data_IF_754738503031
#
_entry.id   IF_754738503031
#
_cell.length_a   1.000
_cell.length_b   1.000
_cell.length_c   1.000
_cell.angle_alpha   90.00
_cell.angle_beta   90.00
_cell.angle_gamma   90.00
#
_symmetry.space_group_name_H-M   'P 1'
#
loop_
_entity.id
_entity.type
_entity.pdbx_description
1 polymer ?
#
# COMPACT_ATOMS: atom_id res chain seq x y z
N UNK A 1 -37.81 58.71 12.90
CA UNK A 1 -39.22 58.18 12.50
C UNK A 1 -39.06 56.70 12.35
N UNK A 2 -39.72 55.39 13.33
CA UNK A 2 -39.61 54.28 13.53
C UNK A 2 -40.89 54.15 13.85
N UNK A 3 -41.73 53.54 13.34
CA UNK A 3 -43.10 53.19 13.97
C UNK A 3 -43.73 52.55 15.05
N UNK A 4 -44.42 52.72 15.90
CA UNK A 4 -45.18 51.31 17.01
C UNK A 4 -45.85 50.82 16.68
N UNK A 5 -46.36 50.14 17.32
CA UNK A 5 -46.96 48.88 16.96
C UNK A 5 -48.04 48.62 18.23
N UNK A 6 -49.63 48.84 18.34
CA UNK A 6 -50.09 48.32 19.27
C UNK A 6 -50.52 47.00 20.25
N UNK A 7 -50.64 46.76 21.45
CA UNK A 7 -51.61 45.75 21.98
C UNK A 7 -52.85 45.15 21.36
N UNK A 8 -52.93 43.85 21.29
CA UNK A 8 -53.49 43.13 22.85
C UNK A 8 -54.39 43.68 23.66
N UNK A 9 -55.72 42.56 23.63
CA UNK A 9 -55.65 40.65 24.06
C UNK A 9 -57.03 40.20 23.08
N UNK A 10 -56.50 38.58 23.30
CA UNK A 10 -57.92 37.69 23.01
C UNK A 10 -57.78 37.09 24.62
N UNK A 11 -59.11 37.45 24.88
CA UNK A 11 -59.45 36.14 26.75
C UNK A 11 -60.67 35.54 25.67
N UNK A 12 -61.46 34.61 26.27
CA UNK A 12 -61.06 33.96 27.86
C UNK A 12 -61.66 32.81 27.95
N UNK A 13 -61.99 31.68 28.89
CA UNK A 13 -62.35 30.92 29.88
C UNK A 13 -63.09 29.58 28.52
N UNK A 14 -63.24 28.30 29.46
CA UNK A 14 -63.80 27.94 30.58
C UNK A 14 -62.58 26.71 30.84
N UNK A 15 -62.28 26.31 32.17
CA UNK A 15 -62.71 25.62 33.28
C UNK A 15 -63.54 24.17 32.82
N UNK A 16 -63.49 22.96 33.47
CA UNK A 16 -61.77 22.24 34.57
C UNK A 16 -62.35 21.18 34.93
N UNK A 17 -61.73 20.32 35.72
CA UNK A 17 -62.32 19.16 36.66
C UNK A 17 -60.37 18.73 36.97
N UNK A 18 -60.61 18.50 38.33
CA UNK A 18 -59.79 18.21 38.97
C UNK A 18 -59.76 16.90 39.41
N UNK A 19 -59.21 15.65 39.87
CA UNK A 19 -58.94 15.04 40.73
C UNK A 19 -58.53 13.12 40.62
N UNK A 20 -57.84 12.71 41.36
CA UNK A 20 -57.35 11.56 41.22
C UNK A 20 -55.39 11.37 42.00
N UNK A 21 -55.88 11.14 43.19
CA UNK A 21 -54.84 11.40 44.13
C UNK A 21 -54.32 10.12 44.63
N UNK A 22 -52.47 10.04 44.73
CA UNK A 22 -52.17 9.01 45.44
C UNK A 22 -52.06 7.15 44.44
N UNK A 23 -51.13 6.53 44.46
CA UNK A 23 -49.98 6.29 45.53
C UNK A 23 -49.27 5.78 45.73
N UNK A 24 -47.55 6.06 46.34
CA UNK A 24 -46.22 4.93 45.73
C UNK A 24 -46.22 3.98 46.68
N UNK A 25 -45.14 2.84 46.13
CA UNK A 25 -44.71 1.79 46.69
C UNK A 25 -43.41 1.82 46.16
N UNK A 26 -42.89 1.62 46.78
CA UNK A 26 -40.95 0.90 46.52
C UNK A 26 -40.67 -0.47 46.84
N UNK A 27 -39.86 -1.21 46.12
CA UNK A 27 -39.00 -2.07 46.10
C UNK A 27 -38.71 -2.73 44.59
N UNK A 28 -37.38 -2.43 44.46
CA UNK A 28 -36.06 -2.59 45.17
C UNK A 28 -35.79 -4.67 44.88
N UNK A 29 -34.90 -5.01 43.65
CA UNK A 29 -34.16 -5.69 43.69
C UNK A 29 -33.02 -6.29 42.73
N UNK A 30 -32.12 -6.32 42.85
CA UNK A 30 -30.44 -6.68 41.64
C UNK A 30 -31.73 -7.60 41.25
N UNK A 31 -31.11 -8.63 39.31
CA UNK A 31 -30.74 -9.58 38.95
C UNK A 31 -29.50 -9.22 38.65
N UNK A 32 -28.19 -10.28 39.23
CA UNK A 32 -26.76 -10.57 38.57
C UNK A 32 -26.55 -11.29 37.92
N UNK A 33 -25.80 -11.25 36.86
CA UNK A 33 -25.22 -12.40 36.20
C UNK A 33 -25.38 -14.10 36.43
N UNK A 34 -25.76 -14.80 35.55
CA UNK A 34 -24.78 -16.02 34.83
C UNK A 34 -25.97 -16.81 33.79
N UNK A 35 -25.57 -17.26 32.78
CA UNK A 35 -24.12 -17.53 32.18
C UNK A 35 -24.43 -17.94 30.69
N UNK A 36 -23.76 -18.08 29.74
CA UNK A 36 -23.35 -18.92 28.73
C UNK A 36 -22.31 -18.43 27.47
N UNK A 37 -21.47 -18.41 27.22
CA UNK A 37 -20.19 -18.57 26.10
C UNK A 37 -21.03 -18.33 25.33
N UNK A 38 -21.07 -17.40 24.17
CA UNK A 38 -20.61 -17.45 22.62
C UNK A 38 -19.42 -16.76 22.64
N UNK A 39 -18.45 -16.88 22.11
CA UNK A 39 -17.43 -15.78 21.29
C UNK A 39 -17.34 -15.32 20.16
N UNK A 40 -18.52 -14.73 20.06
CA UNK A 40 -18.45 -13.95 18.65
C UNK A 40 -17.32 -12.96 19.32
N UNK A 41 -16.15 -12.59 18.18
CA UNK A 41 -15.54 -11.48 18.67
C UNK A 41 -15.93 -10.62 17.68
N UNK A 42 -15.94 -8.84 18.29
CA UNK A 42 -16.68 -7.84 17.90
C UNK A 42 -16.01 -7.75 16.58
N UNK A 43 -16.71 -7.37 15.34
CA UNK A 43 -16.28 -6.88 13.84
C UNK A 43 -15.30 -6.09 14.51
N UNK A 44 -13.66 -6.09 14.42
CA UNK A 44 -12.41 -4.93 14.36
C UNK A 44 -13.04 -3.67 13.46
N UNK A 45 -13.79 -2.51 13.84
CA UNK A 45 -14.34 -1.60 13.33
C UNK A 45 -13.23 -1.23 12.56
N UNK A 46 -12.85 -0.76 11.29
CA UNK A 46 -11.70 -0.55 10.74
C UNK A 46 -11.58 1.33 11.53
N UNK A 47 -10.56 1.21 12.07
CA UNK A 47 -9.85 2.34 12.80
C UNK A 47 -10.10 3.41 12.08
N UNK A 48 -10.84 4.39 12.62
CA UNK A 48 -11.44 6.33 11.86
C UNK A 48 -10.24 6.65 11.83
N UNK A 49 -9.01 6.52 11.65
CA UNK A 49 -7.92 6.99 11.32
C UNK A 49 -8.17 8.18 9.62
N UNK A 50 -7.12 9.37 9.62
CA UNK A 50 -7.76 10.30 8.36
C UNK A 50 -7.37 10.05 7.28
N UNK A 51 -8.11 8.57 6.77
CA UNK A 51 -8.13 8.18 5.12
C UNK A 51 -6.77 8.62 4.96
N UNK A 52 -5.93 7.48 5.30
CA UNK A 52 -4.53 6.44 4.73
C UNK A 52 -5.38 5.60 3.25
N UNK A 53 -4.19 6.25 2.04
CA UNK A 53 -4.12 5.92 1.20
C UNK A 53 -3.82 4.64 0.83
N UNK A 54 -4.22 3.09 1.13
CA UNK A 54 -3.19 2.12 0.66
C UNK A 54 -3.21 2.30 -0.78
N UNK A 55 -1.65 1.53 -1.51
CA UNK A 55 -1.35 0.78 -2.70
C UNK A 55 -0.68 -0.33 -2.65
N UNK A 56 -1.42 -0.82 -3.70
CA UNK A 56 -1.14 -2.54 -3.39
C UNK A 56 0.14 -2.77 -5.48
N UNK A 57 1.04 -3.42 -5.16
CA UNK A 57 1.56 -4.11 -6.20
C UNK A 57 2.23 -5.48 -5.76
N UNK A 58 1.93 -6.51 -6.98
CA UNK A 58 2.28 -7.65 -6.74
C UNK A 58 3.92 -7.69 -7.64
N UNK A 59 4.74 -7.99 -6.47
CA UNK A 59 6.26 -7.82 -7.61
C UNK A 59 6.85 -9.31 -7.95
N UNK A 60 6.32 -9.72 -9.26
CA UNK A 60 6.92 -11.01 -9.84
C UNK A 60 8.48 -11.46 -10.49
N UNK A 61 9.54 -11.91 -10.40
CA UNK A 61 10.41 -12.02 -10.63
C UNK A 61 10.27 -13.38 -11.88
N UNK A 62 10.09 -12.47 -13.49
CA UNK A 62 10.19 -13.48 -14.19
C UNK A 62 11.83 -13.76 -15.47
N UNK A 63 12.91 -13.03 -14.71
CA UNK A 63 14.21 -13.36 -15.01
C UNK A 63 14.56 -14.72 -15.97
N UNK A 64 15.16 -14.89 -17.10
CA UNK A 64 15.17 -15.71 -17.32
C UNK A 64 16.43 -17.35 -17.56
N UNK A 65 17.05 -17.13 -15.76
CA UNK A 65 18.10 -17.97 -15.81
C UNK A 65 17.41 -18.06 -13.96
N UNK A 66 17.71 -19.74 -13.28
CA UNK A 66 17.22 -20.43 -12.32
C UNK A 66 17.52 -19.43 -11.17
N UNK A 67 17.74 -18.48 -11.17
CA UNK A 67 18.33 -17.84 -9.70
C UNK A 67 16.63 -16.95 -9.15
N UNK A 68 17.19 -16.55 -8.18
CA UNK A 68 15.86 -15.70 -7.68
C UNK A 68 16.50 -14.29 -7.26
N UNK A 69 15.83 -13.74 -7.68
CA UNK A 69 16.43 -12.50 -7.49
C UNK A 69 16.51 -11.68 -6.05
N UNK A 70 17.56 -10.67 -5.48
CA UNK A 70 17.15 -10.41 -3.96
C UNK A 70 16.82 -8.79 -3.87
N UNK A 71 15.95 -8.40 -3.07
CA UNK A 71 15.05 -7.44 -3.62
C UNK A 71 15.00 -6.62 -1.55
N UNK A 72 15.94 -5.60 -2.12
CA UNK A 72 15.40 -4.90 -0.08
C UNK A 72 15.39 -3.72 -0.70
N UNK A 73 13.58 -3.53 -0.33
CA UNK A 73 12.95 -2.60 -0.55
C UNK A 73 12.86 -1.72 1.00
N UNK A 74 12.56 -0.16 0.82
CA UNK A 74 12.16 1.03 1.72
C UNK A 74 11.34 1.82 1.39
N UNK A 75 10.20 1.78 2.25
CA UNK A 75 9.37 2.99 2.02
C UNK A 75 9.42 4.17 2.47
N UNK A 76 9.12 5.14 1.83
CA UNK A 76 9.40 6.67 1.79
C UNK A 76 8.50 7.42 1.62
N UNK A 77 8.02 8.66 2.53
CA UNK A 77 7.26 9.47 2.77
C UNK A 77 7.09 10.25 3.65
N UNK A 78 6.83 11.89 3.23
CA UNK A 78 6.81 12.98 3.99
C UNK A 78 8.18 13.00 4.62
N UNK A 79 8.47 12.94 6.40
CA UNK A 79 9.32 13.40 6.85
C UNK A 79 9.75 11.84 7.14
N UNK A 80 10.41 11.35 6.31
CA UNK A 80 11.15 10.34 6.90
C UNK A 80 10.08 8.95 7.06
N UNK A 81 10.73 7.62 6.79
CA UNK A 81 9.67 6.53 6.59
C UNK A 81 8.14 6.02 6.72
N UNK A 82 7.67 5.49 6.04
CA UNK A 82 6.10 5.31 5.74
C UNK A 82 6.30 4.24 6.54
N UNK A 83 6.39 3.85 8.14
CA UNK A 83 6.57 2.99 9.39
C UNK A 83 5.15 2.01 9.21
N UNK A 84 4.53 2.24 8.12
CA UNK A 84 3.57 1.30 8.27
C UNK A 84 3.17 0.48 7.15
N UNK A 85 4.14 0.96 6.36
CA UNK A 85 4.39 -0.03 4.96
C UNK A 85 5.16 -1.15 4.70
N UNK A 86 4.11 -1.99 4.33
CA UNK A 86 5.21 -3.72 3.80
C UNK A 86 5.62 -3.56 2.41
N UNK A 87 7.31 -3.49 2.56
CA UNK A 87 7.90 -3.76 1.11
C UNK A 87 8.52 -5.00 1.52
N UNK A 88 8.72 -5.59 -0.06
CA UNK A 88 9.25 -7.02 -0.39
C UNK A 88 11.11 -6.72 0.47
N UNK A 89 11.47 -7.64 0.99
CA UNK A 89 12.64 -8.26 1.43
C UNK A 89 12.71 -9.19 0.92
N UNK A 90 14.38 -9.78 0.87
CA UNK A 90 14.88 -11.08 0.78
C UNK A 90 14.68 -11.43 -0.50
N UNK A 91 15.03 -13.00 -0.86
CA UNK A 91 15.20 -13.92 -2.01
C UNK A 91 13.46 -13.80 -2.73
N UNK A 92 12.93 -13.63 -4.15
CA UNK A 92 11.85 -13.68 -4.89
C UNK A 92 12.92 -14.96 -5.86
N UNK A 93 12.17 -16.05 -5.34
CA UNK A 93 12.21 -17.06 -6.55
C UNK A 93 12.18 -16.86 -7.99
N UNK A 94 12.17 -17.20 -8.90
CA UNK A 94 11.77 -17.14 -10.45
C UNK A 94 10.18 -17.81 -10.04
N UNK A 95 10.01 -17.42 -11.12
CA UNK A 95 8.38 -17.62 -11.26
C UNK A 95 7.37 -17.20 -9.95
N UNK A 96 8.49 -16.30 -9.21
CA UNK A 96 7.78 -16.02 -7.88
C UNK A 96 7.42 -14.62 -7.43
N UNK A 97 6.26 -14.35 -6.53
CA UNK A 97 5.95 -13.17 -6.03
C UNK A 97 5.75 -12.82 -4.75
N UNK A 98 6.03 -11.55 -4.73
CA UNK A 98 5.85 -10.76 -3.51
C UNK A 98 4.61 -9.66 -3.70
N UNK A 99 4.03 -9.45 -2.45
CA UNK A 99 3.40 -8.29 -1.92
C UNK A 99 4.06 -7.11 -1.36
N UNK A 100 3.85 -6.28 -2.35
CA UNK A 100 4.18 -4.63 -1.54
C UNK A 100 2.93 -3.80 -1.38
N UNK A 101 2.87 -3.49 -0.07
CA UNK A 101 1.56 -2.25 0.61
C UNK A 101 2.24 -1.38 0.70
N UNK A 102 2.16 0.18 0.26
CA UNK A 102 2.44 1.06 0.49
C UNK A 102 1.38 1.94 1.36
N UNK A 103 1.09 2.12 2.55
CA UNK A 103 0.17 3.06 3.58
C UNK A 103 0.97 4.46 3.02
N UNK A 104 -0.32 5.40 2.43
CA UNK A 104 0.08 6.68 2.58
C UNK A 104 -0.71 7.81 3.06
N UNK A 105 -0.34 8.49 4.13
CA UNK A 105 -1.42 9.46 4.79
C UNK A 105 -1.78 10.67 3.85
N UNK A 106 -3.40 10.47 3.57
CA UNK A 106 -4.10 11.27 2.81
C UNK A 106 -3.09 13.04 2.93
N UNK A 107 -2.30 13.81 3.18
CA UNK A 107 -1.99 14.73 3.27
C UNK A 107 -0.25 14.64 2.72
N UNK A 108 0.45 13.56 2.52
CA UNK A 108 1.74 13.00 1.97
C UNK A 108 1.26 12.45 0.26
N UNK A 109 2.80 12.32 0.54
CA UNK A 109 3.17 11.24 -0.69
C UNK A 109 3.94 10.11 -0.38
N UNK A 110 3.88 9.20 -0.76
CA UNK A 110 4.81 8.13 -0.38
C UNK A 110 5.42 7.16 -1.44
N UNK A 111 6.42 7.02 -1.84
CA UNK A 111 7.13 6.02 -2.55
C UNK A 111 8.03 5.05 -2.18
N UNK A 112 8.77 3.92 -3.20
CA UNK A 112 9.34 3.23 -2.83
C UNK A 112 10.32 2.53 -3.46
N UNK A 113 11.44 2.65 -2.69
CA UNK A 113 12.80 2.56 -3.01
C UNK A 113 13.36 1.29 -2.83
N UNK A 114 13.69 0.13 -3.67
CA UNK A 114 14.41 -0.93 -3.58
C UNK A 114 15.95 -1.06 -4.14
N UNK A 115 16.68 -1.82 -3.54
CA UNK A 115 17.66 -2.60 -4.16
C UNK A 115 18.10 -3.97 -4.86
N UNK A 116 18.00 -3.95 -5.82
CA UNK A 116 17.85 -5.10 -6.69
C UNK A 116 19.44 -6.11 -6.83
N UNK A 117 19.48 -7.41 -6.26
CA UNK A 117 20.47 -7.98 -6.74
C UNK A 117 19.98 -9.24 -7.67
N UNK A 118 21.04 -9.80 -8.95
CA UNK A 118 20.69 -11.11 -9.52
C UNK A 118 21.90 -11.05 -10.18
N UNK A 119 22.53 -12.41 -10.11
CA UNK A 119 23.77 -12.72 -10.83
C UNK A 119 25.17 -12.60 -10.83
N UNK A 120 25.14 -11.75 -9.61
CA UNK A 120 26.72 -10.66 -9.18
C UNK A 120 26.41 -8.83 -9.76
N UNK A 121 25.31 -8.89 -10.44
CA UNK A 121 25.00 -7.54 -10.66
C UNK A 121 23.99 -6.92 -9.84
N UNK A 122 24.29 -5.75 -9.57
CA UNK A 122 23.78 -4.51 -8.35
C UNK A 122 22.74 -3.30 -8.96
N UNK A 123 21.89 -3.31 -8.79
CA UNK A 123 20.81 -2.19 -8.57
C UNK A 123 20.61 -1.26 -7.18
N UNK A 124 21.20 -0.15 -6.86
CA UNK A 124 20.40 0.55 -5.57
C UNK A 124 19.64 1.60 -6.33
N UNK A 125 18.82 2.04 -5.41
CA UNK A 125 18.21 3.55 -4.95
C UNK A 125 16.85 3.61 -6.18
N UNK A 126 16.47 1.67 -6.80
CA UNK A 126 15.04 2.10 -8.16
C UNK A 126 14.40 2.29 -7.24
N UNK A 127 13.81 3.13 -7.93
CA UNK A 127 11.81 3.63 -7.85
C UNK A 127 10.78 2.52 -8.07
N UNK A 128 10.76 1.42 -7.17
CA UNK A 128 9.61 0.55 -7.59
C UNK A 128 7.87 0.90 -7.42
N UNK A 129 8.08 1.97 -6.78
CA UNK A 129 6.51 2.57 -6.89
C UNK A 129 6.38 4.09 -6.57
N UNK A 130 5.25 4.87 -7.07
CA UNK A 130 5.15 6.47 -6.25
C UNK A 130 3.83 6.72 -6.41
N UNK A 131 3.64 7.20 -5.15
CA UNK A 131 1.63 7.43 -5.34
C UNK A 131 1.54 8.98 -5.94
N UNK A 132 2.32 9.01 -6.88
CA UNK A 132 2.41 10.47 -7.44
C UNK A 132 2.22 10.58 -8.99
N UNK A 133 3.01 9.27 -9.44
CA UNK A 133 2.84 8.94 -10.43
C UNK A 133 0.90 8.57 -11.27
N UNK A 134 0.72 8.75 -12.27
CA UNK A 134 -0.63 8.82 -12.83
C UNK A 134 -1.50 7.56 -13.05
N UNK A 135 -0.40 6.18 -13.25
CA UNK A 135 -1.04 4.46 -12.70
C UNK A 135 -1.48 4.84 -11.31
N UNK A 136 -1.00 5.15 -9.93
CA UNK A 136 -0.96 5.01 -9.07
C UNK A 136 -2.39 4.69 -8.31
N UNK A 137 -3.12 5.77 -8.72
CA UNK A 137 -4.99 5.07 -8.48
C UNK A 137 -5.48 3.96 -8.48
N UNK A 138 -5.01 3.55 -10.05
CA UNK A 138 -5.53 2.10 -10.63
C UNK A 138 -4.55 1.16 -9.47
N UNK A 139 -3.69 1.47 -8.61
CA UNK A 139 -3.15 0.16 -7.65
C UNK A 139 -3.53 0.45 -6.18
N UNK A 140 -4.73 1.71 -6.05
CA UNK A 140 -5.48 1.94 -4.51
C UNK A 140 -6.50 0.87 -4.06
N UNK A 141 -7.22 -0.16 -5.16
CA UNK A 141 -8.29 -0.99 -4.59
C UNK A 141 -8.13 -2.33 -4.81
N UNK A 142 -7.75 -2.98 -4.46
CA UNK A 142 -7.88 -4.31 -4.62
C UNK A 142 -9.28 -5.27 -4.74
N UNK A 143 -10.15 -4.25 -4.54
CA UNK A 143 -11.54 -5.79 -4.09
C UNK A 143 -12.52 -5.90 -5.29
N UNK A 144 -11.61 -5.85 -6.74
CA UNK A 144 -12.23 -6.60 -7.74
C UNK A 144 -11.52 -6.40 -9.22
N UNK A 145 -10.29 -5.31 -9.50
CA UNK A 145 -9.98 -5.54 -10.44
C UNK A 145 -8.94 -5.91 -10.83
N UNK A 146 -8.10 -6.48 -9.59
CA UNK A 146 -6.54 -7.79 -9.59
C UNK A 146 -5.73 -6.52 -9.65
N UNK A 147 -4.12 -6.76 -8.86
CA UNK A 147 -3.31 -6.56 -8.05
C UNK A 147 -2.50 -5.75 -9.64
N UNK A 148 -1.88 -4.33 -9.28
CA UNK A 148 -0.71 -3.93 -9.93
C UNK A 148 0.09 -4.86 -9.56
N UNK A 149 1.06 -4.98 -10.80
CA UNK A 149 2.76 -5.98 -11.17
C UNK A 149 3.82 -5.15 -11.50
N UNK A 150 4.69 -5.05 -10.37
CA UNK A 150 6.07 -4.69 -10.94
C UNK A 150 6.77 -6.19 -11.63
N UNK A 151 7.01 -6.07 -12.78
CA UNK A 151 7.65 -7.67 -13.08
C UNK A 151 9.16 -7.31 -14.00
N UNK A 152 9.81 -8.16 -13.41
CA UNK A 152 10.91 -8.28 -13.68
C UNK A 152 11.36 -9.52 -14.61
N UNK A 153 11.82 -8.97 -16.07
CA UNK A 153 11.75 -9.53 -17.35
C UNK A 153 12.69 -9.67 -17.99
N UNK A 154 13.11 -10.19 -19.17
CA UNK A 154 14.64 -10.14 -19.51
C UNK A 154 15.44 -9.23 -18.88
N UNK A 155 15.93 -8.15 -19.30
CA UNK A 155 16.80 -6.95 -18.65
C UNK A 155 16.01 -6.00 -18.46
N UNK A 156 14.86 -5.70 -18.19
CA UNK A 156 13.68 -4.88 -17.68
C UNK A 156 12.66 -4.90 -16.37
N UNK A 157 12.62 -3.72 -16.12
CA UNK A 157 11.54 -3.45 -14.92
C UNK A 157 10.38 -3.01 -15.26
N UNK A 158 8.77 -3.13 -15.48
CA UNK A 158 7.77 -2.58 -15.77
C UNK A 158 7.24 -2.74 -14.60
N UNK A 159 6.20 -1.34 -14.59
CA UNK A 159 4.98 -1.58 -13.96
C UNK A 159 3.15 -2.02 -14.80
N UNK A 160 2.67 -2.70 -14.71
CA UNK A 160 1.60 -3.05 -15.23
C UNK A 160 0.23 -2.70 -14.26
N UNK A 161 -0.88 -2.27 -14.86
CA UNK A 161 -1.92 -1.88 -14.14
C UNK A 161 -3.39 -3.01 -14.82
N UNK A 162 -4.07 -2.64 -13.52
CA UNK A 162 -4.93 -3.67 -14.13
C UNK A 162 -5.60 -3.70 -15.24
N UNK A 163 -5.51 -2.18 -15.43
CA UNK A 163 -6.33 -1.92 -16.82
C UNK A 163 -5.63 -1.83 -17.87
N UNK A 164 -4.96 -2.86 -17.52
CA UNK A 164 -3.58 -2.46 -19.45
C UNK A 164 -2.90 -1.66 -19.74
N UNK A 165 -2.55 -0.48 -18.99
CA UNK A 165 -1.42 0.58 -18.84
C UNK A 165 -0.69 -0.20 -18.35
N UNK A 166 0.35 0.15 -19.17
CA UNK A 166 2.24 -0.13 -18.36
C UNK A 166 2.92 0.93 -18.74
N UNK A 167 3.85 1.34 -17.35
CA UNK A 167 5.02 2.07 -17.55
C UNK A 167 6.37 1.29 -17.34
N UNK A 168 7.61 1.81 -18.17
CA UNK A 168 8.83 1.33 -17.66
C UNK A 168 9.24 2.04 -16.92
N UNK A 169 9.85 1.17 -16.23
CA UNK A 169 10.54 1.93 -14.87
C UNK A 169 11.98 1.76 -15.22
N UNK A 170 12.31 1.30 -16.01
CA UNK A 170 13.91 1.00 -16.64
C UNK A 170 14.33 -0.08 -17.21
N UNK A 171 15.83 -0.01 -17.53
CA UNK A 171 16.51 -1.05 -17.89
C UNK A 171 17.07 -2.11 -17.03
N UNK A 172 17.58 -3.19 -16.52
CA UNK A 172 18.27 -4.03 -15.35
C UNK A 172 19.96 -3.78 -16.22
N UNK A 173 20.94 -4.24 -15.40
CA UNK A 173 21.94 -4.78 -15.79
C UNK A 173 22.93 -5.67 -15.63
N UNK A 174 21.23 -6.50 -16.70
CA UNK A 174 21.87 -8.04 -16.63
C UNK A 174 23.14 -8.50 -17.69
N UNK A 175 24.25 -8.94 -17.20
CA UNK A 175 25.17 -9.83 -18.33
C UNK A 175 24.33 -10.87 -19.39
N UNK A 176 24.67 -10.78 -20.23
CA UNK A 176 24.62 -12.03 -21.20
C UNK A 176 25.96 -12.47 -21.44
N UNK A 177 26.14 -14.21 -20.33
CA UNK A 177 27.33 -14.72 -20.43
C UNK A 177 27.12 -15.82 -21.77
N UNK A 178 27.83 -15.69 -22.51
CA UNK A 178 27.93 -16.60 -23.96
C UNK A 178 29.55 -17.37 -23.71
N UNK A 179 28.83 -19.52 -23.38
CA UNK A 179 30.08 -19.76 -23.47
C UNK A 179 30.60 -20.45 -24.84
N UNK A 180 31.60 -20.07 -25.20
CA UNK A 180 32.34 -20.21 -26.55
C UNK A 180 33.17 -21.72 -25.82
N UNK A 181 32.55 -23.08 -26.99
CA UNK A 181 32.57 -24.26 -26.40
C UNK A 181 34.15 -24.43 -27.06
N UNK A 182 33.99 -24.14 -27.93
CA UNK A 182 36.02 -24.10 -29.08
C UNK A 182 37.05 -23.69 -27.76
N UNK A 183 36.83 -22.58 -27.21
CA UNK A 183 37.67 -21.86 -26.36
C UNK A 183 37.96 -21.93 -25.46
N UNK A 184 36.88 -22.99 -24.52
CA UNK A 184 36.48 -23.29 -22.91
C UNK A 184 36.26 -21.59 -22.37
N UNK A 185 36.04 -20.60 -22.91
CA UNK A 185 36.11 -19.57 -22.31
C UNK A 185 34.36 -19.20 -22.28
N UNK A 186 34.09 -18.35 -21.45
CA UNK A 186 32.56 -17.63 -21.14
C UNK A 186 33.00 -16.15 -20.94
N UNK A 187 32.43 -15.38 -22.23
CA UNK A 187 32.57 -14.06 -22.58
C UNK A 187 31.20 -13.38 -22.02
N UNK A 188 31.31 -12.34 -21.27
CA UNK A 188 30.21 -12.18 -20.42
C UNK A 188 29.94 -10.39 -21.10
N UNK A 189 28.62 -9.92 -21.96
CA UNK A 189 28.64 -8.50 -22.22
C UNK A 189 27.25 -7.41 -21.75
N UNK A 190 27.12 -6.68 -21.53
CA UNK A 190 25.90 -5.85 -21.21
C UNK A 190 25.29 -6.02 -22.49
N UNK A 191 24.15 -6.18 -22.60
CA UNK A 191 23.30 -5.87 -24.35
C UNK A 191 23.25 -4.15 -24.56
N UNK A 192 22.87 -3.75 -25.47
CA UNK A 192 22.27 -2.48 -25.42
C UNK A 192 20.94 -2.13 -25.08
N UNK A 193 21.00 -1.28 -24.31
CA UNK A 193 19.68 -0.81 -23.24
C UNK A 193 18.74 0.41 -23.75
N UNK A 194 17.55 -0.20 -24.30
CA UNK A 194 16.75 0.75 -24.91
C UNK A 194 16.33 2.01 -23.92
N UNK A 195 16.41 1.79 -22.65
CA UNK A 195 16.08 2.83 -21.49
C UNK A 195 17.23 3.52 -20.98
N UNK A 196 17.06 4.07 -19.83
CA UNK A 196 17.86 4.04 -19.26
C UNK A 196 18.04 3.21 -17.94
N UNK A 197 18.49 2.75 -17.13
CA UNK A 197 18.75 1.67 -15.87
C UNK A 197 17.97 2.16 -15.18
N UNK A 198 16.96 1.47 -14.37
CA UNK A 198 15.68 1.49 -13.36
C UNK A 198 16.55 2.37 -12.26
N UNK A 199 17.44 2.01 -11.87
CA UNK A 199 18.06 2.91 -10.77
C UNK A 199 19.91 3.26 -10.86
N UNK A 200 20.64 3.29 -9.87
CA UNK A 200 22.02 3.70 -10.02
C UNK A 200 22.56 2.53 -9.89
N UNK A 201 23.12 1.66 -11.03
CA UNK A 201 24.23 0.43 -10.96
C UNK A 201 25.26 0.45 -9.99
N UNK A 202 25.53 -0.43 -9.15
CA UNK A 202 26.18 -0.76 -7.93
C UNK A 202 27.45 -1.28 -8.42
N UNK A 203 28.74 -1.13 -8.02
CA UNK A 203 30.25 -1.74 -8.50
C UNK A 203 30.36 -3.06 -8.27
N UNK A 204 29.92 -3.19 -6.89
CA UNK A 204 30.17 -4.53 -6.09
C UNK A 204 28.82 -5.30 -5.12
N UNK A 205 28.95 -6.02 -4.37
CA UNK A 205 27.85 -6.96 -3.36
C UNK A 205 28.53 -5.62 -2.30
N UNK A 206 29.36 -5.20 -1.38
CA UNK A 206 29.66 -4.52 -0.54
C UNK A 206 28.80 -2.96 -0.79
N UNK A 207 28.81 -2.72 -1.69
CA UNK A 207 27.90 -1.33 -2.40
C UNK A 207 26.49 -1.85 -1.81
N UNK A 208 26.01 -2.84 -2.33
CA UNK A 208 24.73 -3.17 -1.95
C UNK A 208 24.41 -3.20 -0.89
N UNK A 209 25.32 -4.47 -0.32
CA UNK A 209 24.97 -4.42 1.17
C UNK A 209 25.05 -3.30 2.32
N UNK A 210 25.60 -2.59 2.09
CA UNK A 210 25.92 -1.03 2.42
C UNK A 210 24.83 0.26 2.61
N UNK A 211 23.75 -0.63 1.90
CA UNK A 211 22.22 0.58 1.47
C UNK A 211 21.50 0.03 2.64
#
# INVERSE_FOLDING_TARGET
>A
MQPRTPRVQIGSRQRAAMAGLAAAFTAATLAAMAHATTTGSPPLSPSSQPWSSSYYAAVENRLSAGGGMLLVCRALGGNIFTQWSVVPRGRVPRDGRRVLELLVDAKTYGWVTCSWAYQGNYVGAMPLFDSRWPEAKRCQDVAGGGLCRVVFESDMVRLETPGGGQRVLGDLPVKRCRRHWLLFSTECTYPDHPHPYAGRRLSNAFEYFGV
#
